data_IF_482630198418
#
_entry.id   IF_482630198418
#
_cell.length_a   1.000
_cell.length_b   1.000
_cell.length_c   1.000
_cell.angle_alpha   90.00
_cell.angle_beta   90.00
_cell.angle_gamma   90.00
#
_symmetry.space_group_name_H-M   'P 1'
#
loop_
_entity.id
_entity.type
_entity.pdbx_description
1 polymer ?
#
# COMPACT_ATOMS: atom_id res chain seq x y z
N UNK A 1 -58.11 21.61 23.87
CA UNK A 1 -58.63 20.97 22.51
C UNK A 1 -58.49 19.55 22.63
N UNK A 2 -59.35 18.51 22.36
CA UNK A 2 -58.66 17.65 22.01
C UNK A 2 -59.03 17.29 20.70
N UNK A 3 -58.24 16.05 19.84
CA UNK A 3 -58.39 15.50 18.71
C UNK A 3 -59.78 14.84 18.82
N UNK A 4 -60.35 14.70 17.37
CA UNK A 4 -61.95 13.58 17.98
C UNK A 4 -61.30 12.12 18.30
N UNK A 5 -62.25 11.63 18.90
CA UNK A 5 -62.00 9.75 18.80
C UNK A 5 -62.51 9.07 18.26
N UNK A 6 -63.22 9.78 17.17
CA UNK A 6 -64.47 8.88 15.80
C UNK A 6 -63.11 8.91 14.94
N UNK A 7 -62.02 10.13 14.33
CA UNK A 7 -61.73 10.06 13.21
C UNK A 7 -59.77 10.48 13.34
N UNK A 8 -59.71 10.52 14.75
CA UNK A 8 -58.36 10.84 14.86
C UNK A 8 -58.02 12.30 14.84
N UNK A 9 -58.63 13.16 14.17
CA UNK A 9 -58.03 14.18 13.74
C UNK A 9 -58.40 14.55 11.72
N UNK A 10 -58.14 13.70 11.05
CA UNK A 10 -58.51 13.69 9.69
C UNK A 10 -60.07 14.17 9.61
N UNK A 11 -60.49 14.50 10.17
CA UNK A 11 -62.32 15.09 9.90
C UNK A 11 -62.94 13.95 8.60
N UNK A 12 -62.41 12.91 8.85
CA UNK A 12 -63.24 12.39 7.30
C UNK A 12 -63.31 10.36 8.21
N UNK A 13 -64.17 9.78 8.26
CA UNK A 13 -64.22 8.20 8.60
C UNK A 13 -64.02 7.74 7.55
N UNK A 14 -63.48 6.39 7.06
CA UNK A 14 -63.03 5.71 6.49
C UNK A 14 -64.26 4.44 6.78
N UNK A 15 -65.08 4.50 5.56
CA UNK A 15 -66.05 3.22 5.48
C UNK A 15 -66.04 2.01 5.22
N UNK A 16 -65.40 1.95 3.87
CA UNK A 16 -64.60 0.72 3.27
C UNK A 16 -63.09 1.03 3.25
N UNK A 17 -62.37 -0.07 3.78
CA UNK A 17 -60.94 0.07 3.64
C UNK A 17 -60.05 -0.36 2.46
N UNK A 18 -59.33 -0.13 1.79
CA UNK A 18 -58.66 -0.53 0.44
C UNK A 18 -57.61 -1.97 1.16
N UNK A 19 -57.73 -3.13 0.66
CA UNK A 19 -57.38 -4.57 1.28
C UNK A 19 -55.60 -4.29 1.12
N UNK A 20 -55.03 -3.68 0.54
CA UNK A 20 -53.50 -3.37 0.65
C UNK A 20 -53.13 -2.50 1.24
N UNK A 21 -53.59 -1.17 1.66
CA UNK A 21 -53.28 -0.09 2.51
C UNK A 21 -53.53 0.25 3.75
N UNK A 22 -55.19 -0.81 4.06
CA UNK A 22 -55.63 -0.68 5.32
C UNK A 22 -56.17 0.62 5.80
N UNK A 23 -56.38 1.53 4.37
CA UNK A 23 -56.80 2.79 4.70
C UNK A 23 -55.94 4.15 5.23
N UNK A 24 -54.27 3.28 4.96
CA UNK A 24 -53.50 4.21 5.34
C UNK A 24 -52.78 5.18 3.94
N UNK A 25 -53.19 4.87 2.89
CA UNK A 25 -53.28 5.68 1.69
C UNK A 25 -51.76 5.35 1.05
N UNK A 26 -50.73 4.71 1.71
CA UNK A 26 -49.51 4.35 1.00
C UNK A 26 -49.38 2.74 1.28
N UNK A 27 -48.33 2.34 0.44
CA UNK A 27 -48.03 0.80 0.13
C UNK A 27 -46.66 0.47 -0.15
N UNK A 28 -45.54 0.10 0.62
CA UNK A 28 -43.91 -0.02 0.05
C UNK A 28 -44.20 -1.10 -0.84
N UNK A 29 -43.46 -0.23 -2.37
CA UNK A 29 -43.22 -0.96 -3.15
C UNK A 29 -41.37 -1.08 -3.44
N UNK A 30 -40.81 -1.90 -3.97
CA UNK A 30 -39.65 -1.98 -4.64
C UNK A 30 -39.79 -1.45 -5.70
N UNK A 31 -38.76 -0.24 -6.11
CA UNK A 31 -38.78 -0.02 -7.42
C UNK A 31 -36.93 -0.26 -7.83
N UNK A 32 -36.74 -0.77 -8.99
CA UNK A 32 -35.39 -0.78 -9.19
C UNK A 32 -35.06 0.58 -10.45
N UNK A 33 -33.68 1.60 -10.46
CA UNK A 33 -33.34 2.57 -10.97
C UNK A 33 -32.46 2.59 -11.43
N UNK A 34 -31.60 3.13 -12.57
CA UNK A 34 -30.64 2.68 -13.64
C UNK A 34 -29.93 3.97 -13.23
N UNK A 35 -28.66 4.27 -12.63
CA UNK A 35 -28.06 5.22 -11.89
C UNK A 35 -26.92 5.64 -12.96
N UNK A 36 -26.65 6.53 -13.55
CA UNK A 36 -25.45 7.06 -14.31
C UNK A 36 -24.46 7.16 -13.56
N UNK A 37 -23.32 6.73 -13.10
CA UNK A 37 -21.86 7.56 -12.13
C UNK A 37 -21.20 8.74 -12.78
N UNK A 38 -21.01 9.64 -13.06
CA UNK A 38 -19.91 10.63 -14.26
C UNK A 38 -18.52 9.82 -13.74
N UNK A 39 -18.09 9.52 -14.77
CA UNK A 39 -15.94 9.56 -14.31
C UNK A 39 -16.35 11.03 -13.57
N UNK A 40 -14.72 10.56 -13.03
CA UNK A 40 -13.69 11.43 -12.23
C UNK A 40 -14.80 12.09 -10.64
N UNK A 41 -15.65 11.75 -10.47
CA UNK A 41 -16.17 11.60 -8.90
C UNK A 41 -15.20 11.51 -8.00
N UNK A 42 -15.43 12.18 -7.00
CA UNK A 42 -14.86 12.02 -5.66
C UNK A 42 -15.23 11.31 -4.56
N UNK A 43 -14.96 10.96 -3.49
CA UNK A 43 -15.38 9.94 -2.27
C UNK A 43 -16.31 11.11 -1.64
N UNK A 44 -17.00 10.86 -1.25
CA UNK A 44 -18.79 11.27 -0.47
C UNK A 44 -19.07 12.29 -1.45
N UNK A 45 -18.80 12.11 -2.59
CA UNK A 45 -19.82 13.07 -3.49
C UNK A 45 -21.45 12.66 -3.30
N UNK A 46 -21.95 13.67 -3.16
CA UNK A 46 -23.53 13.16 -3.22
C UNK A 46 -24.19 13.59 -4.66
N UNK A 47 -25.11 12.94 -4.93
CA UNK A 47 -26.46 12.69 -6.10
C UNK A 47 -27.44 12.92 -5.70
N UNK A 48 -28.37 14.04 -6.10
CA UNK A 48 -29.91 13.74 -6.05
C UNK A 48 -30.40 13.45 -7.44
N UNK A 49 -31.19 12.48 -7.20
CA UNK A 49 -32.22 12.06 -7.95
C UNK A 49 -34.26 12.45 -7.58
N UNK A 50 -34.32 13.61 -8.70
CA UNK A 50 -35.79 13.71 -8.24
C UNK A 50 -36.44 12.90 -8.28
N UNK A 51 -37.56 13.12 -7.49
CA UNK A 51 -38.69 12.79 -7.56
C UNK A 51 -38.40 11.05 -7.40
N UNK A 52 -37.71 10.52 -6.43
CA UNK A 52 -37.68 9.08 -6.68
C UNK A 52 -37.49 8.98 -5.10
N UNK A 53 -37.71 10.32 -4.30
CA UNK A 53 -37.94 9.85 -2.52
C UNK A 53 -39.00 9.32 -2.16
N UNK A 54 -39.26 9.15 -0.63
CA UNK A 54 -40.50 9.24 -0.19
C UNK A 54 -41.46 9.89 -0.90
N UNK A 55 -42.61 9.36 -0.37
CA UNK A 55 -43.95 9.89 -0.96
C UNK A 55 -45.00 10.64 0.01
N UNK A 56 -45.21 11.93 0.01
CA UNK A 56 -45.88 12.57 0.71
C UNK A 56 -47.02 12.55 0.68
N UNK A 57 -47.60 11.79 1.62
CA UNK A 57 -49.05 12.07 1.52
C UNK A 57 -50.09 13.37 1.74
N UNK A 58 -49.56 14.43 2.25
CA UNK A 58 -50.30 15.70 2.53
C UNK A 58 -50.16 16.59 1.20
N UNK A 59 -48.38 16.42 0.71
CA UNK A 59 -48.27 17.17 -0.53
C UNK A 59 -48.77 16.82 -1.75
N UNK A 60 -49.05 15.41 -1.61
CA UNK A 60 -48.93 14.45 -3.09
C UNK A 60 -47.48 14.46 -4.03
N UNK A 61 -46.89 14.92 -3.21
CA UNK A 61 -45.42 15.19 -3.93
C UNK A 61 -44.31 13.63 -3.63
N UNK A 62 -43.59 13.47 -4.49
CA UNK A 62 -42.45 12.07 -4.31
C UNK A 62 -41.42 13.42 -4.12
N UNK A 63 -40.42 12.76 -2.26
CA UNK A 63 -39.36 13.68 -2.13
C UNK A 63 -38.20 13.17 -2.76
N UNK A 64 -37.11 13.59 -3.02
CA UNK A 64 -35.71 13.16 -3.73
C UNK A 64 -34.50 12.22 -3.24
N UNK A 65 -34.50 11.62 -4.07
CA UNK A 65 -33.08 10.30 -3.40
C UNK A 65 -31.48 11.25 -3.62
N UNK A 66 -31.19 11.11 -1.87
CA UNK A 66 -29.76 11.51 -2.27
C UNK A 66 -28.93 10.05 -2.20
N UNK A 67 -28.02 9.88 -3.52
CA UNK A 67 -27.07 8.80 -3.47
C UNK A 67 -25.79 9.29 -2.58
N UNK A 68 -25.35 8.87 -1.67
CA UNK A 68 -23.79 9.14 -1.60
C UNK A 68 -23.11 8.12 -2.02
N UNK A 69 -21.70 8.52 -2.43
CA UNK A 69 -21.05 7.21 -3.31
C UNK A 69 -19.50 7.39 -2.21
N UNK A 70 -19.21 6.18 -2.09
CA UNK A 70 -18.25 5.76 -1.60
C UNK A 70 -16.82 5.07 -2.89
N UNK A 71 -15.74 5.89 -2.79
CA UNK A 71 -14.65 5.14 -3.78
C UNK A 71 -13.68 4.63 -2.82
N UNK A 72 -13.72 3.63 -3.12
CA UNK A 72 -12.77 2.46 -2.63
C UNK A 72 -11.31 2.67 -3.23
N UNK A 73 -10.19 2.70 -2.06
CA UNK A 73 -9.10 2.88 -2.62
C UNK A 73 -8.06 1.50 -3.25
N UNK A 74 -7.46 1.60 -4.75
CA UNK A 74 -6.91 0.52 -5.28
C UNK A 74 -5.28 0.53 -4.62
N UNK A 75 -4.76 -0.87 -4.41
CA UNK A 75 -3.59 -1.09 -3.67
C UNK A 75 -2.74 -0.53 -4.36
N UNK A 76 -1.70 0.48 -3.67
CA UNK A 76 -0.18 0.82 -4.14
C UNK A 76 -0.43 2.15 -5.31
N UNK A 77 -2.12 2.59 -5.31
CA UNK A 77 -2.50 4.20 -6.13
C UNK A 77 -3.14 4.89 -5.35
N UNK A 78 -2.69 5.90 -4.74
CA UNK A 78 -3.47 6.68 -4.37
C UNK A 78 -3.71 8.07 -5.17
N UNK A 79 -5.17 8.51 -4.94
CA UNK A 79 -5.77 9.60 -5.46
C UNK A 79 -5.35 11.04 -4.60
N UNK A 80 -5.20 12.39 -5.17
CA UNK A 80 -4.80 13.47 -4.84
C UNK A 80 -5.81 14.33 -6.15
N UNK A 81 -6.71 15.20 -5.78
CA UNK A 81 -7.51 15.69 -6.53
C UNK A 81 -7.62 14.82 -7.91
N UNK A 82 -6.83 15.62 -9.10
CA UNK A 82 -6.98 14.46 -10.25
C UNK A 82 -6.08 14.18 -10.90
N UNK A 83 -5.03 13.91 -9.56
CA UNK A 83 -3.47 13.10 -9.88
C UNK A 83 -3.32 12.09 -9.54
N UNK A 84 -3.01 10.68 -9.71
CA UNK A 84 -2.58 9.46 -9.54
C UNK A 84 -0.81 9.55 -8.90
N UNK A 85 -1.18 8.77 -7.66
CA UNK A 85 0.31 8.78 -7.04
C UNK A 85 0.59 7.02 -7.17
N UNK A 86 1.71 6.58 -7.38
CA UNK A 86 2.33 5.52 -7.28
C UNK A 86 3.60 5.26 -6.71
N UNK A 87 4.49 4.34 -5.65
CA UNK A 87 5.59 4.42 -5.72
C UNK A 87 5.86 3.31 -6.41
N UNK A 88 7.26 3.20 -7.19
CA UNK A 88 8.16 2.51 -7.82
C UNK A 88 8.86 2.20 -7.34
N UNK A 89 9.47 1.01 -7.16
CA UNK A 89 11.02 0.67 -6.99
C UNK A 89 12.15 -0.21 -7.95
N UNK A 90 13.27 0.52 -8.27
CA UNK A 90 14.27 0.84 -9.24
C UNK A 90 15.51 0.15 -9.44
N UNK A 91 16.08 -0.36 -9.90
CA UNK A 91 17.39 -0.94 -9.01
C UNK A 91 18.01 -0.13 -9.30
N UNK A 92 19.21 -0.05 -8.60
CA UNK A 92 20.19 1.44 -8.50
C UNK A 92 21.39 1.88 -10.33
N UNK A 93 21.59 0.43 -10.67
CA UNK A 93 21.91 0.28 -12.12
C UNK A 93 21.08 0.65 -12.81
N UNK A 94 19.72 0.66 -13.13
CA UNK A 94 18.46 0.41 -13.80
C UNK A 94 18.77 2.37 -13.67
N UNK A 95 18.09 2.86 -12.48
CA UNK A 95 18.24 4.33 -12.36
C UNK A 95 19.43 5.20 -12.87
N UNK A 96 20.78 4.57 -12.90
CA UNK A 96 21.93 5.51 -13.88
C UNK A 96 21.86 5.17 -14.99
N UNK A 97 21.15 4.00 -15.46
CA UNK A 97 21.42 3.79 -16.72
C UNK A 97 20.11 4.24 -17.53
N UNK A 98 18.95 4.45 -16.94
CA UNK A 98 17.75 4.69 -17.16
C UNK A 98 17.00 3.08 -18.09
N UNK A 99 15.77 2.65 -17.64
CA UNK A 99 15.27 1.87 -17.79
C UNK A 99 13.76 2.00 -18.72
N UNK A 100 13.16 0.88 -18.95
CA UNK A 100 11.76 0.88 -19.21
C UNK A 100 10.61 -0.29 -18.75
N UNK A 101 9.79 0.22 -17.84
CA UNK A 101 8.95 -0.68 -16.78
C UNK A 101 7.96 -1.06 -16.86
N UNK A 102 7.26 -1.89 -17.19
CA UNK A 102 5.71 -2.07 -16.96
C UNK A 102 5.34 -1.72 -15.75
N UNK A 103 3.96 -1.12 -15.42
CA UNK A 103 3.73 -0.89 -14.27
C UNK A 103 1.76 -0.45 -14.22
N UNK A 104 1.11 -0.93 -12.97
CA UNK A 104 0.14 -0.60 -13.04
C UNK A 104 -0.56 0.73 -12.76
N UNK A 105 -1.47 0.78 -13.75
CA UNK A 105 -1.74 1.88 -13.53
C UNK A 105 -3.79 1.44 -13.71
N UNK A 106 -4.73 2.99 -13.33
CA UNK A 106 -6.17 2.27 -13.42
C UNK A 106 -6.52 2.03 -14.65
N UNK A 107 -6.37 1.84 -15.56
CA UNK A 107 -6.53 0.80 -17.07
C UNK A 107 -6.03 0.16 -17.40
N UNK A 108 -5.11 -0.76 -16.98
CA UNK A 108 -4.64 -1.67 -16.65
C UNK A 108 -3.24 -1.33 -16.80
N UNK A 109 -1.74 -2.56 -17.18
CA UNK A 109 -0.07 -2.27 -17.84
C UNK A 109 0.18 -1.03 -18.91
N UNK A 110 0.98 -0.51 -18.24
CA UNK A 110 1.50 0.34 -19.10
C UNK A 110 2.90 0.22 -18.86
N UNK A 111 3.73 0.46 -20.16
CA UNK A 111 5.25 0.71 -20.15
C UNK A 111 5.30 2.60 -19.83
N UNK A 112 6.57 2.33 -18.76
CA UNK A 112 6.72 3.79 -17.97
C UNK A 112 8.29 3.70 -18.57
N UNK A 113 9.03 4.94 -18.65
CA UNK A 113 10.00 5.15 -19.42
C UNK A 113 10.91 5.56 -18.46
N UNK A 114 11.65 5.05 -17.69
CA UNK A 114 12.34 5.96 -16.37
C UNK A 114 13.90 6.36 -17.36
N UNK A 115 13.93 7.73 -17.01
CA UNK A 115 15.03 8.65 -17.66
C UNK A 115 16.96 8.32 -16.81
N UNK A 116 17.77 8.19 -17.48
CA UNK A 116 18.73 7.91 -16.85
C UNK A 116 19.51 9.00 -16.00
N UNK A 117 19.88 8.66 -14.72
CA UNK A 117 20.42 9.41 -13.45
C UNK A 117 19.08 9.91 -12.41
N UNK A 118 18.21 9.09 -12.46
CA UNK A 118 16.62 9.50 -11.54
C UNK A 118 17.36 9.39 -10.49
N UNK A 119 17.20 9.91 -9.04
CA UNK A 119 17.32 10.32 -8.04
C UNK A 119 16.18 9.78 -6.89
N UNK A 120 16.24 9.28 -5.85
CA UNK A 120 15.71 8.66 -5.11
C UNK A 120 14.72 9.75 -4.67
N UNK A 121 13.43 9.55 -4.88
CA UNK A 121 11.98 10.13 -4.31
C UNK A 121 11.55 11.74 -5.81
N UNK A 122 12.23 11.30 -7.17
CA UNK A 122 12.52 12.11 -8.09
C UNK A 122 10.73 11.15 -8.10
N UNK A 123 10.12 12.02 -9.33
CA UNK A 123 8.94 11.61 -9.68
C UNK A 123 8.89 11.50 -11.58
N UNK A 124 8.53 10.46 -11.78
CA UNK A 124 8.10 10.34 -13.56
C UNK A 124 6.44 10.27 -13.50
N UNK A 125 6.34 11.05 -14.54
CA UNK A 125 4.79 11.39 -14.76
C UNK A 125 4.41 9.95 -16.41
N UNK A 126 3.12 9.72 -16.08
CA UNK A 126 2.46 9.08 -17.40
C UNK A 126 1.69 10.48 -17.62
N UNK A 127 1.90 10.62 -18.88
CA UNK A 127 0.50 11.73 -19.28
C UNK A 127 -0.81 11.59 -19.45
N UNK A 128 -1.89 12.17 -19.06
CA UNK A 128 -2.92 11.96 -19.14
C UNK A 128 -3.93 10.26 -18.56
N UNK A 129 -3.06 9.73 -17.96
CA UNK A 129 -3.18 8.61 -17.06
C UNK A 129 -4.30 8.18 -15.52
N UNK A 130 -4.32 9.86 -15.44
CA UNK A 130 -4.82 10.19 -14.03
C UNK A 130 -6.07 10.18 -13.78
N UNK A 131 -6.97 11.03 -13.45
CA UNK A 131 -8.89 10.81 -12.99
C UNK A 131 -9.52 11.97 -14.02
N UNK A 132 -9.92 11.35 -14.73
CA UNK A 132 -10.73 12.67 -15.70
C UNK A 132 -11.63 14.18 -14.91
N UNK A 133 -11.82 15.11 -15.21
CA UNK A 133 -12.34 16.23 -14.49
C UNK A 133 -14.05 15.99 -14.69
N UNK A 134 -14.68 15.76 -13.79
CA UNK A 134 -15.92 16.30 -13.63
C UNK A 134 -16.88 17.29 -14.68
N UNK A 135 -16.45 18.22 -14.22
CA UNK A 135 -16.74 19.05 -15.35
C UNK A 135 -16.82 19.53 -16.91
N UNK A 136 -15.23 18.77 -17.00
CA UNK A 136 -14.49 18.69 -18.21
C UNK A 136 -13.91 17.24 -18.92
N UNK A 137 -14.34 16.34 -19.40
CA UNK A 137 -14.25 14.95 -19.12
C UNK A 137 -13.23 15.04 -20.57
N UNK A 138 -12.44 16.03 -21.34
CA UNK A 138 -11.61 16.30 -22.30
C UNK A 138 -10.30 16.30 -21.28
N UNK A 139 -10.73 16.73 -20.10
CA UNK A 139 -9.04 17.14 -19.15
C UNK A 139 -8.64 16.04 -18.08
N UNK A 140 -8.14 15.10 -17.76
CA UNK A 140 -7.73 14.38 -16.98
C UNK A 140 -5.96 14.77 -16.84
N UNK A 141 -5.81 14.63 -15.26
CA UNK A 141 -5.00 14.52 -14.54
C UNK A 141 -3.91 13.22 -14.97
N UNK A 142 -2.66 13.52 -14.31
CA UNK A 142 -1.53 12.88 -14.78
C UNK A 142 -1.35 11.53 -13.62
N UNK A 143 -0.46 10.33 -13.94
CA UNK A 143 -0.41 9.54 -13.17
C UNK A 143 1.19 9.42 -12.41
N UNK A 144 1.40 9.54 -11.46
CA UNK A 144 3.03 10.21 -11.13
C UNK A 144 3.34 9.04 -10.36
N UNK A 145 4.73 8.78 -10.31
CA UNK A 145 5.55 7.68 -10.29
C UNK A 145 6.44 7.93 -9.44
N UNK A 146 6.67 7.60 -7.75
CA UNK A 146 7.65 8.50 -6.90
C UNK A 146 8.84 7.20 -7.08
N UNK A 147 9.57 7.20 -7.53
CA UNK A 147 10.78 5.99 -7.73
C UNK A 147 11.82 6.13 -6.36
N UNK A 148 11.86 4.91 -5.67
CA UNK A 148 12.49 4.04 -5.00
C UNK A 148 13.81 3.92 -5.35
N UNK A 149 14.95 4.15 -5.44
CA UNK A 149 16.15 3.55 -5.48
C UNK A 149 16.28 2.22 -5.08
N UNK A 150 16.32 1.13 -5.14
CA UNK A 150 16.64 -0.16 -4.44
C UNK A 150 18.74 -0.13 -4.66
N UNK A 151 19.72 0.56 -3.33
CA UNK A 151 20.69 0.25 -3.16
C UNK A 151 21.16 -0.95 -2.31
N UNK A 152 21.67 -2.02 -2.77
CA UNK A 152 21.76 -3.29 -2.20
C UNK A 152 23.29 -3.06 -0.68
N UNK A 153 22.46 -3.51 -0.08
CA UNK A 153 23.53 -3.39 1.70
C UNK A 153 24.53 -4.12 1.56
N UNK A 154 24.64 -5.42 0.86
CA UNK A 154 25.94 -5.99 0.96
C UNK A 154 26.23 -6.48 -0.88
N UNK A 155 27.36 -6.38 -1.18
CA UNK A 155 27.76 -6.79 -2.56
C UNK A 155 28.83 -7.63 -2.72
N UNK A 156 28.74 -8.61 -3.60
CA UNK A 156 30.03 -9.51 -3.93
C UNK A 156 31.28 -9.03 -4.13
N UNK A 157 32.18 -9.56 -4.52
CA UNK A 157 33.81 -9.29 -3.98
C UNK A 157 33.65 -9.00 -5.41
N UNK A 158 33.35 -9.52 -6.50
CA UNK A 158 33.71 -8.76 -7.70
C UNK A 158 32.34 -7.90 -8.26
N UNK A 159 31.41 -7.94 -7.67
CA UNK A 159 30.76 -6.41 -8.07
C UNK A 159 31.62 -5.12 -7.48
N UNK A 160 31.71 -5.33 -6.43
CA UNK A 160 32.65 -4.50 -5.35
C UNK A 160 33.96 -3.67 -6.15
N UNK A 161 34.80 -4.71 -6.53
CA UNK A 161 35.65 -4.46 -7.42
C UNK A 161 35.35 -3.54 -9.03
N UNK A 162 33.95 -3.56 -9.19
CA UNK A 162 33.72 -2.44 -10.42
C UNK A 162 33.22 -1.49 -9.93
N UNK A 163 32.34 -1.19 -8.63
CA UNK A 163 32.23 -0.35 -8.42
C UNK A 163 33.22 0.93 -7.99
N UNK A 164 34.14 0.32 -7.56
CA UNK A 164 35.50 0.58 -7.25
C UNK A 164 36.32 1.69 -8.25
N UNK A 165 36.23 0.21 -9.42
CA UNK A 165 36.66 1.24 -10.50
C UNK A 165 36.03 2.28 -10.91
N UNK A 166 34.85 2.56 -10.70
CA UNK A 166 34.20 3.57 -11.19
C UNK A 166 34.02 4.41 -10.33
N UNK A 167 34.00 4.29 -9.19
CA UNK A 167 34.44 5.39 -8.20
C UNK A 167 36.02 5.65 -8.74
N UNK A 168 36.84 5.39 -8.61
CA UNK A 168 37.94 5.88 -9.11
C UNK A 168 37.96 6.72 -10.55
N UNK A 169 37.31 6.76 -11.68
CA UNK A 169 36.78 6.95 -12.61
C UNK A 169 36.14 8.41 -12.60
N UNK A 170 35.28 8.62 -11.23
CA UNK A 170 34.83 9.26 -10.94
C UNK A 170 35.05 11.07 -10.05
N UNK A 171 36.60 10.64 -9.55
CA UNK A 171 37.64 11.23 -8.73
C UNK A 171 38.79 11.47 -9.50
N UNK A 172 39.31 11.79 -10.74
CA UNK A 172 40.88 11.55 -11.32
C UNK A 172 41.26 12.88 -10.38
N UNK A 173 41.16 13.64 -9.31
CA UNK A 173 41.84 14.37 -8.34
C UNK A 173 41.98 14.54 -6.91
N UNK A 174 41.03 13.79 -6.43
CA UNK A 174 40.69 13.98 -5.34
C UNK A 174 41.09 12.54 -4.63
N UNK A 175 42.44 12.17 -4.29
CA UNK A 175 43.47 11.68 -3.47
C UNK A 175 44.12 12.87 -2.32
N UNK A 176 43.33 13.46 -1.48
CA UNK A 176 43.89 14.02 -0.68
C UNK A 176 44.79 13.05 0.55
N UNK A 177 46.00 13.12 -0.17
CA UNK A 177 47.48 12.95 0.86
C UNK A 177 47.59 12.54 2.29
N UNK A 178 46.50 10.91 2.60
CA UNK A 178 46.81 10.61 3.77
C UNK A 178 47.98 10.61 4.25
N UNK A 179 48.97 12.05 4.57
CA UNK A 179 49.93 11.86 4.91
C UNK A 179 50.44 11.02 5.96
N UNK A 180 51.22 10.42 5.75
CA UNK A 180 51.79 9.36 6.79
C UNK A 180 53.12 10.85 7.01
N UNK A 181 53.01 11.51 8.36
CA UNK A 181 53.98 11.73 9.31
C UNK A 181 54.52 10.54 10.62
N UNK A 182 55.71 10.78 10.29
CA UNK A 182 56.67 10.23 11.36
C UNK A 182 56.56 8.67 11.41
N UNK A 183 57.63 7.95 11.48
CA UNK A 183 59.16 8.13 11.37
C UNK A 183 59.89 7.17 10.57
N UNK A 184 61.16 7.67 10.51
CA UNK A 184 62.17 7.37 9.48
C UNK A 184 63.09 6.26 10.84
N UNK A 185 63.13 5.51 10.44
CA UNK A 185 64.41 4.33 10.88
C UNK A 185 64.95 3.34 9.82
N UNK A 186 66.29 3.45 8.91
CA UNK A 186 66.94 2.55 8.45
C UNK A 186 66.53 1.16 8.02
N UNK A 187 66.85 0.90 7.02
CA UNK A 187 68.21 1.18 6.24
C UNK A 187 68.09 0.53 4.60
N UNK A 188 68.69 1.76 3.83
CA UNK A 188 69.38 1.50 2.35
C UNK A 188 70.00 -0.30 1.54
N UNK A 189 68.95 -1.06 1.21
CA UNK A 189 69.80 -1.29 0.26
C UNK A 189 69.09 -1.30 -1.49
N UNK A 190 70.28 -1.73 -2.25
CA UNK A 190 69.60 -1.06 -3.86
C UNK A 190 69.50 -2.39 -4.40
N UNK A 191 68.55 -2.45 -5.67
CA UNK A 191 68.55 -3.09 -6.55
C UNK A 191 67.25 -3.23 -7.52
N UNK A 192 67.20 -1.99 -8.42
CA UNK A 192 66.88 -2.62 -9.55
C UNK A 192 65.79 -3.97 -9.97
N UNK A 193 64.21 -3.38 -9.90
CA UNK A 193 63.61 -3.93 -11.40
C UNK A 193 62.05 -3.00 -11.89
N UNK A 194 62.18 -2.95 -13.05
CA UNK A 194 61.40 -2.95 -14.09
C UNK A 194 59.51 -2.96 -13.55
N UNK A 195 58.75 -1.83 -13.39
CA UNK A 195 57.47 -1.58 -14.40
C UNK A 195 57.21 -2.77 -14.83
N UNK A 196 55.84 -3.48 -14.66
CA UNK A 196 55.19 -4.11 -14.26
C UNK A 196 53.67 -3.60 -14.61
N UNK A 197 53.14 -4.00 -16.08
CA UNK A 197 51.47 -3.95 -16.66
C UNK A 197 51.40 -5.35 -16.61
N UNK A 198 50.26 -5.47 -15.48
CA UNK A 198 49.74 -7.00 -15.56
C UNK A 198 48.25 -6.65 -14.94
N UNK A 199 47.02 -7.37 -16.11
CA UNK A 199 46.67 -8.87 -16.31
C UNK A 199 46.93 -9.09 -15.02
N UNK A 200 45.46 -9.30 -14.27
CA UNK A 200 45.24 -10.74 -13.04
C UNK A 200 44.59 -11.44 -13.67
N UNK A 201 45.28 -12.81 -13.69
CA UNK A 201 44.88 -14.21 -13.29
C UNK A 201 45.60 -14.59 -12.30
N UNK A 202 44.86 -15.08 -11.43
CA UNK A 202 44.27 -15.70 -9.91
C UNK A 202 45.35 -16.69 -9.76
N UNK A 203 46.05 -17.10 -8.16
CA UNK A 203 45.79 -17.94 -7.01
C UNK A 203 45.23 -17.46 -6.00
N UNK A 204 44.56 -18.32 -5.40
CA UNK A 204 44.02 -18.48 -3.61
C UNK A 204 45.56 -18.87 -2.71
N UNK A 205 44.86 -18.34 -1.83
CA UNK A 205 44.74 -18.74 -0.26
C UNK A 205 44.57 -17.99 0.89
N UNK A 206 43.87 -18.58 1.34
CA UNK A 206 43.10 -18.23 2.33
C UNK A 206 43.70 -17.17 3.63
N UNK A 207 43.17 -16.82 4.65
CA UNK A 207 44.41 -16.43 6.14
C UNK A 207 42.97 -15.26 6.43
N UNK A 208 42.25 -15.67 6.93
CA UNK A 208 41.53 -15.45 8.28
C UNK A 208 42.30 -14.07 9.07
N UNK A 209 41.31 -12.94 9.33
CA UNK A 209 41.33 -11.60 10.13
C UNK A 209 40.07 -11.32 10.86
N UNK A 210 39.44 -12.01 10.82
CA UNK A 210 37.98 -11.38 11.92
C UNK A 210 38.16 -11.88 13.01
N UNK A 211 39.12 -11.78 14.05
CA UNK A 211 38.79 -12.06 15.38
C UNK A 211 39.47 -11.06 16.36
N UNK A 212 39.08 -9.78 16.61
CA UNK A 212 39.08 -8.87 17.37
C UNK A 212 38.29 -7.80 17.62
N UNK A 213 36.91 -8.54 18.01
CA UNK A 213 36.37 -7.28 18.76
C UNK A 213 36.36 -7.43 19.73
N UNK A 214 36.87 -6.05 20.66
CA UNK A 214 36.76 -5.99 22.17
C UNK A 214 38.60 -6.53 23.17
N UNK A 215 38.84 -5.67 22.70
CA UNK A 215 39.71 -4.81 24.40
C UNK A 215 39.13 -3.76 24.00
N UNK A 216 38.07 -3.04 25.29
CA UNK A 216 38.24 -2.23 25.93
C UNK A 216 39.18 -1.40 26.89
N UNK A 217 38.44 -0.17 26.93
CA UNK A 217 38.79 0.92 27.35
C UNK A 217 40.09 1.55 27.53
N UNK A 218 39.93 2.82 27.15
CA UNK A 218 40.90 4.45 26.52
C UNK A 218 40.18 5.36 26.49
N UNK A 219 39.39 5.83 27.94
CA UNK A 219 38.78 7.02 27.40
C UNK A 219 39.80 8.56 27.31
N UNK A 220 39.03 9.40 26.84
CA UNK A 220 39.26 10.59 26.44
C UNK A 220 38.25 11.75 26.06
N UNK A 221 37.70 12.49 26.82
CA UNK A 221 36.63 13.50 26.90
C UNK A 221 37.48 14.59 25.94
N UNK A 222 37.23 15.53 24.81
CA UNK A 222 36.95 16.60 24.70
C UNK A 222 35.47 17.32 24.38
N UNK A 223 35.08 17.86 25.35
CA UNK A 223 33.56 18.80 24.85
C UNK A 223 33.90 19.53 23.85
N UNK A 224 33.25 19.85 22.78
CA UNK A 224 32.35 21.11 22.93
C UNK A 224 30.56 20.70 22.25
N UNK A 225 29.89 21.68 23.11
CA UNK A 225 28.38 22.38 23.07
C UNK A 225 27.50 22.16 22.15
N UNK A 226 26.92 21.69 21.75
CA UNK A 226 25.51 22.52 20.66
C UNK A 226 23.93 22.36 21.31
N UNK A 227 23.70 23.15 21.69
CA UNK A 227 22.59 23.17 22.33
C UNK A 227 21.12 22.59 21.91
N UNK A 228 20.70 21.65 22.27
CA UNK A 228 19.16 21.26 21.91
C UNK A 228 18.47 22.29 22.68
N UNK A 229 17.13 22.33 21.92
CA UNK A 229 15.93 23.19 22.49
C UNK A 229 15.17 22.13 22.62
N UNK A 230 14.90 21.17 23.90
CA UNK A 230 13.38 20.10 24.05
C UNK A 230 11.84 20.94 24.31
N UNK A 231 11.75 20.62 23.47
CA UNK A 231 9.91 20.94 24.01
C UNK A 231 9.20 20.07 24.62
N UNK A 232 9.09 20.13 25.66
CA UNK A 232 8.14 19.12 26.65
C UNK A 232 6.45 19.22 26.44
N UNK A 233 6.46 18.17 25.89
CA UNK A 233 4.90 17.70 25.80
C UNK A 233 4.68 17.01 27.12
N UNK A 234 3.04 17.69 27.52
CA UNK A 234 2.72 16.53 28.80
C UNK A 234 1.84 15.67 28.77
N UNK A 235 2.58 14.44 29.65
CA UNK A 235 1.78 13.37 29.00
C UNK A 235 0.04 13.28 29.49
N UNK A 236 -0.25 12.16 28.70
CA UNK A 236 -1.66 12.54 29.02
C UNK A 236 -1.88 10.67 30.22
N UNK A 237 -2.63 10.79 31.30
CA UNK A 237 -3.05 9.96 32.23
C UNK A 237 -4.23 9.78 31.27
N UNK A 238 -4.21 8.19 30.60
CA UNK A 238 -5.58 7.78 30.98
C UNK A 238 -5.44 6.10 30.99
N UNK A 239 -5.80 5.23 31.90
CA UNK A 239 -6.05 3.54 32.15
C UNK A 239 -7.34 3.67 31.93
N UNK A 240 -7.57 2.63 30.72
CA UNK A 240 -8.46 1.30 30.72
C UNK A 240 -8.23 0.22 30.13
N UNK A 241 -8.11 -0.67 30.87
CA UNK A 241 -7.92 -1.99 30.11
C UNK A 241 -9.26 -3.05 29.43
N UNK A 242 -9.46 -3.43 28.19
CA UNK A 242 -10.59 -3.99 28.26
C UNK A 242 -10.17 -5.36 28.69
N UNK A 243 -11.09 -6.04 28.93
CA UNK A 243 -11.29 -7.59 30.24
C UNK A 243 -11.30 -8.68 29.06
N UNK A 244 -10.23 -9.48 29.10
CA UNK A 244 -9.77 -10.69 27.89
C UNK A 244 -11.06 -11.40 28.97
N UNK A 245 -12.27 -11.86 28.52
CA UNK A 245 -12.99 -13.10 29.21
C UNK A 245 -14.01 -13.52 28.13
N UNK A 246 -14.43 -13.39 26.76
CA UNK A 246 -15.49 -13.89 25.94
C UNK A 246 -14.74 -14.46 24.75
N UNK A 247 -13.65 -14.83 24.59
CA UNK A 247 -12.96 -14.94 23.26
C UNK A 247 -12.87 -16.74 23.31
N UNK A 248 -12.93 -17.06 24.44
CA UNK A 248 -12.73 -18.79 25.04
C UNK A 248 -14.34 -19.88 24.18
N UNK A 249 -15.25 -19.18 23.86
CA UNK A 249 -16.51 -19.90 23.66
C UNK A 249 -16.59 -20.49 22.54
N UNK A 250 -16.19 -19.81 21.44
CA UNK A 250 -16.13 -19.55 19.89
C UNK A 250 -15.36 -20.48 19.33
N UNK A 251 -14.02 -20.14 19.59
CA UNK A 251 -13.00 -21.40 18.94
C UNK A 251 -12.98 -22.39 19.50
N UNK A 252 -14.17 -23.05 20.30
CA UNK A 252 -13.83 -24.50 21.30
C UNK A 252 -15.15 -24.90 20.40
N UNK A 253 -15.91 -24.25 20.15
CA UNK A 253 -17.55 -24.90 18.78
C UNK A 253 -17.34 -24.79 17.89
N UNK A 254 -16.52 -24.34 17.09
CA UNK A 254 -15.51 -24.16 15.55
C UNK A 254 -14.84 -25.27 15.77
N UNK A 255 -14.09 -26.07 16.65
CA UNK A 255 -13.15 -27.35 16.42
C UNK A 255 -14.05 -28.53 16.84
N UNK A 256 -14.80 -28.57 17.39
CA UNK A 256 -15.69 -29.66 18.27
C UNK A 256 -16.87 -30.08 16.87
N UNK A 257 -17.52 -29.16 16.09
CA UNK A 257 -17.92 -28.78 14.47
C UNK A 257 -17.33 -29.36 13.53
N UNK A 258 -15.81 -29.44 13.34
CA UNK A 258 -14.83 -29.98 12.11
C UNK A 258 -15.25 -31.24 12.38
N UNK A 259 -14.86 -31.82 13.76
CA UNK A 259 -14.53 -33.55 14.00
C UNK A 259 -15.72 -34.02 13.38
N UNK A 260 -16.58 -33.62 13.92
CA UNK A 260 -18.24 -34.66 13.65
C UNK A 260 -18.11 -34.76 11.94
N UNK A 261 -18.18 -33.18 11.19
CA UNK A 261 -18.22 -33.79 9.77
C UNK A 261 -17.15 -34.33 9.08
N UNK A 262 -15.96 -34.61 9.48
CA UNK A 262 -14.92 -35.29 8.86
C UNK A 262 -15.42 -36.93 8.99
N UNK A 263 -15.75 -37.52 10.37
CA UNK A 263 -15.69 -38.34 10.63
C UNK A 263 -17.22 -39.20 9.91
N UNK A 264 -18.19 -38.49 9.77
CA UNK A 264 -19.84 -38.68 9.24
C UNK A 264 -19.35 -39.17 7.67
N UNK A 265 -18.11 -38.68 6.80
CA UNK A 265 -18.27 -39.35 5.29
C UNK A 265 -17.27 -40.53 5.30
N UNK A 266 -16.83 -41.21 5.98
CA UNK A 266 -15.93 -42.41 6.20
C UNK A 266 -17.05 -43.92 5.50
N UNK A 267 -18.56 -43.66 6.21
CA UNK A 267 -19.28 -45.08 6.21
C UNK A 267 -19.71 -45.06 5.03
N UNK A 268 -19.95 -43.94 3.69
CA UNK A 268 -20.38 -44.02 2.87
C UNK A 268 -20.08 -44.80 1.61
N UNK A 269 -18.16 -45.24 1.99
CA UNK A 269 -17.68 -45.37 0.63
C UNK A 269 -17.27 -47.21 0.73
N UNK A 270 -17.54 -47.93 1.52
CA UNK A 270 -17.47 -49.41 1.86
C UNK A 270 -18.78 -50.15 1.11
N UNK A 271 -20.12 -50.02 0.43
CA UNK A 271 -20.83 -50.06 0.50
C UNK A 271 -21.10 -49.93 -1.02
N UNK A 272 -20.21 -49.85 -1.95
CA UNK A 272 -20.49 -49.11 -3.66
C UNK A 272 -19.75 -50.61 -4.06
N UNK A 273 -18.65 -51.61 -3.44
CA UNK A 273 -17.90 -52.36 -4.01
C UNK A 273 -18.38 -53.54 -3.82
N UNK A 274 -19.30 -54.03 -3.62
CA UNK A 274 -20.13 -55.33 -3.28
C UNK A 274 -21.09 -55.83 -4.57
N UNK A 275 -21.46 -54.51 -5.30
CA UNK A 275 -22.85 -55.07 -6.40
C UNK A 275 -22.16 -55.54 -7.55
N UNK A 276 -20.74 -55.74 -7.56
CA UNK A 276 -19.66 -56.00 -9.03
C UNK A 276 -19.19 -57.68 -9.19
N UNK A 277 -20.01 -58.17 -8.02
CA UNK A 277 -19.50 -59.76 -8.22
C UNK A 277 -20.90 -60.86 -8.46
N UNK A 278 -21.45 -60.30 -9.00
CA UNK A 278 -23.27 -61.09 -9.38
C UNK A 278 -23.62 -61.21 -10.71
N UNK A 279 -22.74 -60.43 -11.53
CA UNK A 279 -22.99 -60.99 -12.79
C UNK A 279 -21.43 -61.25 -13.40
N UNK A 280 -21.63 -62.88 -13.41
CA UNK A 280 -20.79 -63.63 -14.22
C UNK A 280 -20.40 -65.03 -14.20
#
# INVERSE_FOLDING_TARGET
>A
VSTCSKCGGDGKIIIDHCRRCGGNGEVQSKRSMKVVIPPGVSNGATMQIRGEGNFDRRRSLAGDLFVALHVDEKQGIHRDGLNLFSKISVDYTEAILGTSMEVETVEGMKDLRIPSGVQPGDTVKLQQMGVPDINNPSVRGDHLFIVNVLIPKDISDPERALVEEIAFLKSPGKWHSVSTNSTEAAQRKSAKVRDWKMHCQGIKSVGSWWNSVKCFLGQRQSQERFASVGVELPAPLWSSKPDSFLMASVVTVFMITSIFNTVGKTDKWTSVRQRNQRRL
#
